data_IF_428130819222
#
_entry.id   IF_428130819222
#
_cell.length_a   1.000
_cell.length_b   1.000
_cell.length_c   1.000
_cell.angle_alpha   90.00
_cell.angle_beta   90.00
_cell.angle_gamma   90.00
#
_symmetry.space_group_name_H-M   'P 1'
#
loop_
_entity.id
_entity.type
_entity.pdbx_description
1 polymer ?
#
# COMPACT_ATOMS: atom_id res chain seq x y z
N UNK A 1 -1.87 3.70 21.63
CA UNK A 1 -2.74 3.76 20.23
C UNK A 1 -2.26 4.89 19.58
N UNK A 2 -2.05 6.34 19.38
CA UNK A 2 -2.19 7.07 18.24
C UNK A 2 -0.79 6.77 17.37
N UNK A 3 0.62 6.40 17.77
CA UNK A 3 1.90 5.84 16.88
C UNK A 3 1.46 5.36 16.16
N UNK A 4 0.45 3.91 16.35
CA UNK A 4 0.48 2.76 15.77
C UNK A 4 -0.30 3.03 14.73
N UNK A 5 -1.80 4.12 15.43
CA UNK A 5 -2.42 4.77 13.86
C UNK A 5 -1.51 5.51 13.01
N UNK A 6 -0.49 5.96 13.01
CA UNK A 6 0.02 6.58 12.23
C UNK A 6 0.88 5.65 11.35
N UNK A 7 1.66 4.77 11.76
CA UNK A 7 2.21 3.90 11.32
C UNK A 7 0.92 2.99 10.05
N UNK A 8 -0.17 2.90 10.44
CA UNK A 8 -1.36 2.38 10.13
C UNK A 8 -1.70 3.23 8.89
N UNK A 9 -1.68 4.78 8.96
CA UNK A 9 -1.94 5.84 8.20
C UNK A 9 -0.45 6.04 7.86
N UNK A 10 0.22 5.21 7.14
CA UNK A 10 1.01 5.76 6.35
C UNK A 10 1.16 4.40 5.53
N UNK A 11 0.08 3.78 5.57
CA UNK A 11 -0.29 2.10 4.77
C UNK A 11 -1.71 1.81 4.63
N UNK A 12 -2.42 2.04 5.15
CA UNK A 12 -3.84 1.31 5.46
C UNK A 12 -4.76 2.36 6.20
N UNK A 13 -6.31 2.41 5.58
CA UNK A 13 -7.16 2.85 6.05
C UNK A 13 -8.05 2.53 4.96
N UNK A 14 -9.13 1.64 4.85
CA UNK A 14 -10.50 0.89 5.65
C UNK A 14 -10.49 -0.27 6.15
N UNK A 15 -10.27 -0.79 7.38
CA UNK A 15 -10.62 -1.81 7.78
C UNK A 15 -11.43 -2.76 9.37
N UNK A 16 -12.45 -2.90 9.36
CA UNK A 16 -13.64 -3.55 10.57
C UNK A 16 -13.57 -4.85 10.69
N UNK A 17 -12.46 -5.13 11.76
CA UNK A 17 -12.72 -6.17 12.26
C UNK A 17 -12.16 -7.85 11.58
N UNK A 18 -11.62 -8.87 12.40
CA UNK A 18 -11.58 -10.27 12.42
C UNK A 18 -10.57 -10.91 11.44
N UNK A 19 -9.61 -11.39 11.75
CA UNK A 19 -9.54 -13.36 11.60
C UNK A 19 -9.20 -13.69 10.26
N UNK A 20 -7.42 -14.15 10.23
CA UNK A 20 -6.86 -15.75 9.99
C UNK A 20 -6.20 -16.17 8.45
N UNK A 21 -4.71 -15.77 8.46
CA UNK A 21 -4.34 -17.22 7.50
C UNK A 21 -4.50 -17.14 6.18
N UNK A 22 -2.70 -17.41 6.08
CA UNK A 22 -1.85 -18.51 5.06
C UNK A 22 -2.49 -18.69 3.60
N UNK A 23 -1.47 -19.10 2.35
CA UNK A 23 -0.38 -19.39 1.83
C UNK A 23 -0.10 -19.28 0.84
N UNK A 24 1.66 -18.56 0.17
CA UNK A 24 1.82 -18.12 -1.34
C UNK A 24 2.96 -18.55 -1.63
N UNK A 25 3.25 -20.02 -2.50
CA UNK A 25 4.28 -19.94 -3.71
C UNK A 25 3.90 -20.88 -5.02
N UNK A 26 4.76 -21.32 -5.70
CA UNK A 26 5.87 -21.27 -6.30
C UNK A 26 5.98 -21.56 -7.83
N UNK A 27 6.73 -21.40 -9.02
CA UNK A 27 7.49 -22.03 -9.88
C UNK A 27 8.37 -21.30 -10.73
N UNK A 28 9.19 -21.17 -10.67
CA UNK A 28 10.80 -21.51 -11.22
C UNK A 28 10.81 -21.31 -12.58
N UNK A 29 11.23 -20.44 -13.67
CA UNK A 29 12.09 -20.78 -14.75
C UNK A 29 12.84 -18.91 -15.15
N UNK A 30 12.71 -18.17 -14.83
CA UNK A 30 12.98 -16.54 -14.83
C UNK A 30 14.43 -16.73 -14.15
N UNK A 31 15.14 -17.77 -14.03
CA UNK A 31 15.98 -17.65 -12.50
C UNK A 31 17.86 -16.64 -13.12
N UNK A 32 17.96 -17.10 -14.15
CA UNK A 32 19.44 -16.45 -14.82
C UNK A 32 19.53 -15.17 -15.07
N UNK A 33 18.44 -14.63 -15.78
CA UNK A 33 18.67 -12.99 -16.07
C UNK A 33 17.92 -12.68 -14.89
N UNK A 34 16.85 -12.66 -14.09
CA UNK A 34 16.76 -12.36 -12.69
C UNK A 34 18.08 -12.00 -11.81
N UNK A 35 18.74 -13.23 -11.40
CA UNK A 35 19.92 -13.28 -10.53
C UNK A 35 20.56 -12.37 -10.43
N UNK A 36 21.13 -12.32 -11.81
CA UNK A 36 22.31 -10.55 -11.75
C UNK A 36 21.18 -8.96 -11.93
N UNK A 37 20.08 -8.89 -11.67
CA UNK A 37 19.65 -7.97 -11.52
C UNK A 37 19.02 -7.99 -10.32
N UNK A 38 18.66 -9.46 -9.12
CA UNK A 38 18.33 -9.43 -7.97
C UNK A 38 19.47 -8.80 -6.74
N UNK A 39 20.56 -8.75 -7.40
CA UNK A 39 21.78 -8.23 -6.75
C UNK A 39 21.98 -6.47 -6.82
N UNK A 40 21.65 -5.68 -8.06
CA UNK A 40 21.11 -4.57 -8.48
C UNK A 40 19.93 -4.09 -8.15
N UNK A 41 18.86 -4.47 -7.72
CA UNK A 41 17.47 -3.98 -7.34
C UNK A 41 17.10 -4.79 -6.44
N UNK A 42 17.77 -5.35 -5.02
CA UNK A 42 17.07 -6.19 -4.34
C UNK A 42 15.60 -5.67 -3.77
N UNK A 43 14.29 -6.49 -3.54
CA UNK A 43 13.13 -5.86 -2.95
C UNK A 43 13.12 -5.57 -1.47
N UNK A 44 13.89 -5.59 -0.64
CA UNK A 44 14.16 -5.22 0.67
C UNK A 44 14.59 -3.54 0.56
N UNK A 45 16.02 -3.82 -0.18
CA UNK A 45 16.52 -2.13 -0.35
C UNK A 45 14.98 -1.12 -0.91
N UNK A 46 14.63 -1.30 -2.59
CA UNK A 46 13.56 -0.86 -2.77
C UNK A 46 12.52 -0.67 -2.04
N UNK A 47 11.76 -1.75 -0.74
CA UNK A 47 11.01 -1.52 0.26
C UNK A 47 11.38 -0.38 1.21
N UNK A 48 12.71 -0.29 1.29
CA UNK A 48 13.22 1.00 2.45
C UNK A 48 13.55 2.56 1.87
N UNK A 49 13.96 2.08 0.75
CA UNK A 49 14.15 3.37 0.10
C UNK A 49 12.86 4.00 -0.21
N UNK A 50 11.49 3.24 -0.54
CA UNK A 50 10.38 3.90 -0.67
C UNK A 50 9.78 4.53 0.24
N UNK A 51 10.20 4.04 1.58
CA UNK A 51 9.92 4.54 3.14
C UNK A 51 10.58 5.63 3.74
N UNK A 52 11.81 5.31 3.54
CA UNK A 52 12.88 6.23 3.71
C UNK A 52 12.73 8.14 3.05
N UNK A 53 12.68 7.50 1.83
CA UNK A 53 12.72 8.82 0.64
C UNK A 53 11.14 9.33 1.21
N UNK A 54 10.17 8.77 1.16
CA UNK A 54 9.11 9.50 1.87
C UNK A 54 8.68 10.38 3.48
N UNK A 55 9.20 9.62 4.21
CA UNK A 55 9.59 10.03 5.70
C UNK A 55 10.32 11.08 5.02
N UNK A 56 11.74 11.36 4.83
CA UNK A 56 12.39 12.12 4.66
C UNK A 56 11.77 13.32 4.00
N UNK A 57 10.66 13.48 3.42
CA UNK A 57 10.21 14.59 2.68
C UNK A 57 9.65 15.00 2.72
N UNK A 58 8.86 14.26 4.03
CA UNK A 58 7.31 14.93 4.77
C UNK A 58 7.98 15.69 6.19
N UNK A 59 9.38 15.36 6.51
CA UNK A 59 9.88 15.42 7.53
C UNK A 59 10.28 17.05 7.55
N UNK A 60 10.86 16.87 5.60
CA UNK A 60 11.43 18.17 4.99
C UNK A 60 9.94 19.53 4.79
N UNK A 61 9.07 18.85 4.52
CA UNK A 61 8.00 20.09 4.58
C UNK A 61 7.57 20.21 5.92
N UNK A 62 7.69 19.29 6.94
CA UNK A 62 7.12 20.11 8.49
C UNK A 62 8.21 20.64 8.88
N UNK A 63 9.38 20.50 8.54
CA UNK A 63 10.93 21.55 9.23
C UNK A 63 10.14 22.60 8.61
N UNK A 64 10.10 22.97 7.27
CA UNK A 64 9.89 24.33 6.75
C UNK A 64 8.06 24.91 6.94
N UNK A 65 7.27 24.39 7.94
CA UNK A 65 5.82 24.74 7.92
C UNK A 65 5.04 24.38 6.89
N UNK A 66 5.69 23.58 6.16
CA UNK A 66 4.46 23.60 4.76
C UNK A 66 3.64 21.81 4.49
N UNK A 67 3.34 21.96 5.70
CA UNK A 67 2.99 20.37 5.82
C UNK A 67 1.09 20.83 5.86
N UNK A 68 0.66 21.72 5.08
CA UNK A 68 -1.06 21.56 4.38
C UNK A 68 -1.13 20.54 3.95
N UNK A 69 -2.51 20.12 4.07
CA UNK A 69 -3.29 18.73 3.50
C UNK A 69 -3.09 18.98 2.00
N UNK A 70 -2.89 20.10 1.23
CA UNK A 70 -2.39 20.45 -0.21
C UNK A 70 -0.97 19.80 -0.59
N UNK A 71 0.14 20.05 0.08
CA UNK A 71 1.39 19.86 0.35
C UNK A 71 1.41 18.27 0.43
N UNK A 72 0.56 17.84 1.55
CA UNK A 72 0.85 16.21 1.62
C UNK A 72 0.13 15.32 0.54
N UNK A 73 -0.63 15.82 0.01
CA UNK A 73 -1.90 15.17 -1.08
C UNK A 73 -0.41 14.76 -2.39
N UNK A 74 -0.33 16.30 -2.72
CA UNK A 74 1.07 16.16 -3.53
C UNK A 74 1.95 15.14 -3.48
N UNK A 75 2.45 15.19 -2.02
CA UNK A 75 3.42 14.71 -1.74
C UNK A 75 3.41 12.80 -1.92
N UNK A 76 2.33 12.44 -1.48
CA UNK A 76 1.60 10.93 -1.39
C UNK A 76 1.41 11.02 -3.09
N UNK A 77 1.38 11.86 -3.84
CA UNK A 77 1.17 11.77 -5.31
C UNK A 77 2.47 11.38 -6.15
N UNK A 78 3.57 12.06 -5.14
CA UNK A 78 5.21 11.76 -5.88
C UNK A 78 5.98 11.12 -5.63
N UNK A 79 5.59 11.28 -4.16
CA UNK A 79 6.56 9.78 -3.67
C UNK A 79 5.86 8.28 -2.98
N UNK A 80 4.41 8.37 -3.18
CA UNK A 80 4.05 6.96 -3.10
C UNK A 80 3.38 6.21 -4.08
N UNK A 81 2.74 6.98 -4.97
CA UNK A 81 2.13 5.98 -6.36
C UNK A 81 3.02 5.39 -7.22
N UNK A 82 4.02 6.33 -7.75
CA UNK A 82 5.20 5.84 -8.62
C UNK A 82 5.73 4.38 -7.93
N UNK A 83 6.13 3.86 -6.81
CA UNK A 83 6.22 3.16 -6.05
C UNK A 83 5.12 1.93 -5.73
N UNK A 84 3.53 2.58 -6.54
CA UNK A 84 2.57 0.73 -6.26
C UNK A 84 2.53 0.58 -7.82
N UNK A 85 1.68 -0.75 -7.28
CA UNK A 85 0.65 -1.06 -8.65
C UNK A 85 -0.51 -1.39 -8.23
N UNK A 86 -1.48 -0.27 -8.25
CA UNK A 86 -2.89 -0.12 -8.17
C UNK A 86 -3.69 -1.34 -9.10
N UNK A 87 -2.98 -1.06 -9.92
CA UNK A 87 -3.91 -2.13 -10.89
C UNK A 87 -3.77 -3.61 -10.54
N UNK A 88 -2.84 -4.16 -10.04
CA UNK A 88 -2.69 -5.46 -9.53
C UNK A 88 -3.40 -5.89 -8.64
N UNK A 89 -3.15 -4.78 -7.45
CA UNK A 89 -4.10 -4.28 -6.13
C UNK A 89 -5.65 -4.40 -6.28
N UNK A 90 -6.44 -3.93 -7.54
CA UNK A 90 -7.35 -3.68 -7.98
C UNK A 90 -7.88 -4.94 -8.75
N UNK A 91 -6.87 -6.07 -9.26
CA UNK A 91 -7.39 -7.02 -10.38
C UNK A 91 -7.58 -7.96 -9.06
N UNK A 92 -6.55 -7.90 -8.06
CA UNK A 92 -6.78 -8.94 -6.63
C UNK A 92 -8.05 -9.08 -6.02
N UNK A 93 -8.47 -7.78 -5.68
CA UNK A 93 -9.53 -7.14 -4.68
C UNK A 93 -10.63 -7.68 -5.63
N UNK A 94 -11.25 -7.42 -6.85
CA UNK A 94 -12.40 -7.59 -7.61
C UNK A 94 -12.02 -8.96 -7.97
N UNK A 95 -10.92 -9.77 -8.20
CA UNK A 95 -10.73 -11.34 -8.70
C UNK A 95 -11.78 -11.25 -10.13
N UNK A 96 -12.55 -12.52 -9.92
CA UNK A 96 -13.50 -12.83 -11.07
C UNK A 96 -14.11 -11.31 -11.77
N UNK A 97 -14.75 -10.53 -11.05
CA UNK A 97 -15.65 -9.49 -11.19
C UNK A 97 -14.58 -7.92 -11.85
N UNK A 98 -13.37 -8.42 -12.20
CA UNK A 98 -12.17 -7.60 -12.94
C UNK A 98 -12.51 -7.73 -14.66
N UNK A 99 -12.75 -8.83 -15.03
CA UNK A 99 -12.43 -9.27 -16.27
C UNK A 99 -14.49 -8.96 -16.72
N UNK A 100 -15.22 -8.60 -15.93
CA UNK A 100 -16.37 -7.79 -16.41
C UNK A 100 -16.24 -6.70 -16.60
N UNK A 101 -15.81 -5.93 -15.69
CA UNK A 101 -15.77 -4.06 -15.95
C UNK A 101 -14.78 -3.68 -17.42
N UNK A 102 -15.45 -2.66 -17.74
CA UNK A 102 -15.09 -1.86 -19.27
C UNK A 102 -13.93 -1.02 -18.74
N UNK A 103 -13.26 -0.68 -19.60
CA UNK A 103 -11.72 0.54 -19.88
C UNK A 103 -12.05 1.63 -18.54
N UNK A 104 -13.34 2.17 -18.80
CA UNK A 104 -13.80 3.28 -18.15
C UNK A 104 -14.12 2.96 -16.85
N UNK A 105 -14.75 1.88 -16.58
CA UNK A 105 -15.37 1.14 -15.26
C UNK A 105 -13.99 0.91 -14.23
N UNK A 106 -12.86 0.49 -15.10
CA UNK A 106 -11.33 0.13 -14.16
C UNK A 106 -10.53 1.10 -13.96
N UNK A 107 -10.97 2.29 -14.99
CA UNK A 107 -10.33 4.06 -14.57
C UNK A 107 -10.99 4.20 -13.49
N UNK A 108 -12.73 4.71 -12.95
CA UNK A 108 -13.26 4.44 -12.13
C UNK A 108 -12.55 4.04 -10.95
N UNK A 109 -12.69 2.55 -11.00
CA UNK A 109 -12.00 2.28 -9.40
C UNK A 109 -10.32 2.17 -9.41
N UNK A 110 -9.50 3.05 -10.34
CA UNK A 110 -8.68 3.16 -9.83
C UNK A 110 -8.14 4.73 -9.43
N UNK A 111 -9.06 5.85 -9.79
CA UNK A 111 -9.29 6.67 -9.42
C UNK A 111 -9.66 7.12 -8.04
N UNK A 112 -10.57 5.79 -7.68
CA UNK A 112 -11.05 6.08 -6.19
C UNK A 112 -10.18 5.56 -5.38
N UNK A 113 -9.42 4.13 -5.46
CA UNK A 113 -8.68 4.10 -4.79
C UNK A 113 -7.18 4.54 -4.39
N UNK A 114 -7.06 5.62 -5.08
CA UNK A 114 -5.67 6.82 -5.32
C UNK A 114 -6.67 7.77 -4.26
N UNK A 115 -7.75 8.04 -4.77
CA UNK A 115 -8.20 9.32 -4.01
C UNK A 115 -8.55 9.05 -2.71
N UNK A 116 -9.65 8.13 -2.55
CA UNK A 116 -9.48 7.59 -0.93
C UNK A 116 -7.72 7.49 -0.45
N UNK A 117 -6.81 6.65 -0.78
CA UNK A 117 -5.45 6.73 -0.62
C UNK A 117 -4.60 8.37 -0.30
N UNK A 118 -5.50 9.06 -1.00
CA UNK A 118 -5.09 10.69 -0.19
C UNK A 118 -5.91 11.18 0.48
N UNK A 119 -6.94 11.29 0.17
CA UNK A 119 -7.86 11.91 1.14
C UNK A 119 -7.97 11.16 2.53
N UNK A 120 -7.90 10.16 2.84
CA UNK A 120 -7.87 9.46 4.35
C UNK A 120 -7.07 9.48 5.09
N UNK A 121 -5.61 9.52 4.30
CA UNK A 121 -4.61 9.84 5.17
C UNK A 121 -3.72 11.22 5.24
N UNK A 122 -3.70 11.90 4.42
CA UNK A 122 -3.64 13.20 4.42
C UNK A 122 -3.68 14.24 5.95
N UNK A 123 -5.10 14.13 5.97
CA UNK A 123 -5.23 14.57 7.57
C UNK A 123 -4.14 13.89 8.76
N UNK A 124 -3.82 12.52 8.83
CA UNK A 124 -2.96 11.91 9.89
C UNK A 124 -1.47 12.15 9.53
N UNK A 125 -0.99 12.40 8.21
CA UNK A 125 0.36 12.78 8.19
C UNK A 125 0.37 14.51 8.34
N UNK A 126 -0.44 14.88 8.38
CA UNK A 126 -0.76 16.27 8.86
C UNK A 126 -0.34 16.78 10.39
N UNK A 127 -1.14 16.05 10.96
CA UNK A 127 -1.22 15.79 12.83
C UNK A 127 -0.33 14.83 13.10
N UNK A 128 0.71 13.92 12.95
CA UNK A 128 1.93 13.54 13.27
C UNK A 128 3.46 14.01 13.36
N UNK A 129 3.40 14.57 14.27
CA UNK A 129 5.22 15.57 14.82
C UNK A 129 6.20 14.76 14.63
N UNK A 130 6.05 13.85 15.60
CA UNK A 130 6.81 12.56 15.93
C UNK A 130 8.00 11.69 15.00
N UNK A 131 8.05 12.16 13.96
CA UNK A 131 8.75 11.49 12.67
C UNK A 131 10.44 11.03 12.74
N UNK A 132 11.00 11.86 13.98
CA UNK A 132 11.98 11.98 14.33
C UNK A 132 11.99 10.97 15.63
N UNK A 133 11.73 9.89 15.73
CA UNK A 133 11.40 8.58 16.76
C UNK A 133 11.08 7.83 15.82
N UNK A 134 10.66 7.63 14.62
CA UNK A 134 10.13 7.01 13.70
C UNK A 134 11.53 6.11 12.89
N UNK A 135 12.49 4.61 13.27
CA UNK A 135 13.06 4.30 12.20
C UNK A 135 12.76 2.65 11.69
N UNK A 136 13.18 2.90 10.60
CA UNK A 136 12.87 1.73 9.52
C UNK A 136 13.65 1.21 8.85
N UNK A 137 13.58 -0.52 9.57
CA UNK A 137 14.92 -1.42 8.82
C UNK A 137 13.69 -2.52 8.34
N UNK A 138 14.69 -3.60 6.89
CA UNK A 138 14.42 -4.43 6.81
C UNK A 138 15.06 -5.96 7.57
N UNK A 139 13.24 -6.37 7.63
CA UNK A 139 13.85 -7.94 7.85
C UNK A 139 14.34 -9.14 6.76
N UNK A 140 15.47 -9.06 7.60
CA UNK A 140 16.58 -10.40 6.25
C UNK A 140 15.79 -11.05 5.86
N UNK A 141 14.82 -11.72 6.57
CA UNK A 141 13.78 -13.06 6.26
C UNK A 141 13.08 -12.46 4.81
N UNK A 142 13.24 -11.98 3.65
CA UNK A 142 12.17 -11.97 2.59
C UNK A 142 12.12 -12.91 1.61
N UNK A 143 10.99 -13.04 1.57
CA UNK A 143 10.31 -14.69 0.76
C UNK A 143 10.16 -14.25 -0.46
N UNK A 144 10.73 -15.09 -1.21
CA UNK A 144 10.69 -14.40 -2.86
C UNK A 144 9.79 -15.69 -3.94
N UNK A 145 9.09 -15.46 -5.07
CA UNK A 145 8.26 -16.28 -5.98
C UNK A 145 8.50 -15.48 -7.06
N UNK A 146 9.27 -15.65 -8.50
CA UNK A 146 9.31 -15.57 -9.52
C UNK A 146 9.27 -13.78 -9.80
N UNK A 147 8.84 -12.87 -9.84
CA UNK A 147 8.64 -11.62 -10.28
C UNK A 147 8.42 -10.88 -8.65
N UNK A 148 7.82 -11.76 -8.12
CA UNK A 148 7.40 -11.09 -6.49
C UNK A 148 8.13 -11.11 -5.00
N UNK A 149 7.71 -10.75 -4.59
CA UNK A 149 8.44 -10.90 -2.64
C UNK A 149 7.76 -10.11 -2.10
N UNK A 150 7.63 -10.76 -0.68
CA UNK A 150 7.11 -10.43 0.82
C UNK A 150 8.37 -10.12 1.53
N UNK A 151 8.29 -9.29 1.55
CA UNK A 151 9.49 -7.96 2.41
C UNK A 151 8.70 -7.84 3.89
N UNK A 152 8.89 -7.47 4.92
CA UNK A 152 9.10 -7.35 6.31
C UNK A 152 9.84 -6.17 6.42
N UNK A 153 9.28 -4.93 6.96
CA UNK A 153 9.66 -3.47 7.10
C UNK A 153 9.23 -3.91 8.96
N UNK A 154 10.54 -3.93 9.81
CA UNK A 154 10.75 -3.52 10.95
C UNK A 154 10.69 -1.92 11.09
N UNK A 155 9.41 -1.37 12.15
CA UNK A 155 9.25 0.07 12.31
C UNK A 155 9.79 0.01 13.84
N UNK A 156 10.49 0.83 14.65
CA UNK A 156 10.50 1.18 16.06
C UNK A 156 10.15 2.62 16.13
N UNK A 157 10.44 3.05 17.69
CA UNK A 157 9.81 4.30 17.64
C UNK A 157 11.07 4.87 19.33
N UNK A 158 11.55 5.25 18.90
CA UNK A 158 12.94 5.70 20.09
C UNK A 158 12.22 6.20 21.88
N UNK A 159 11.34 5.91 21.79
CA UNK A 159 10.32 6.08 22.92
C UNK A 159 8.82 5.04 22.54
N UNK A 160 9.21 4.03 21.88
CA UNK A 160 8.67 2.72 22.35
C UNK A 160 9.08 1.46 21.89
N UNK A 161 9.90 0.13 22.75
CA UNK A 161 10.59 -0.45 22.68
C UNK A 161 9.85 -1.53 21.44
N UNK A 162 8.26 -1.48 21.73
CA UNK A 162 7.31 -2.44 20.65
C UNK A 162 8.08 -2.37 19.26
N UNK A 163 8.74 -3.30 18.46
CA UNK A 163 8.75 -3.62 17.04
C UNK A 163 7.63 -3.83 16.43
N UNK A 164 7.18 -2.53 15.68
CA UNK A 164 5.71 -2.77 14.63
C UNK A 164 6.52 -3.53 13.18
N UNK A 165 5.24 -4.48 12.83
CA UNK A 165 5.56 -5.28 11.30
C UNK A 165 5.12 -5.18 10.66
N UNK A 166 5.28 -4.60 9.08
CA UNK A 166 4.48 -3.90 8.24
C UNK A 166 5.11 -4.83 7.14
N UNK A 167 4.20 -5.91 6.63
CA UNK A 167 4.90 -6.92 5.61
C UNK A 167 4.79 -6.18 3.98
N UNK A 168 5.23 -5.53 3.35
CA UNK A 168 4.59 -5.07 1.84
C UNK A 168 4.87 -7.04 0.90
N UNK A 169 3.80 -6.96 0.30
CA UNK A 169 3.97 -7.49 -1.08
C UNK A 169 4.52 -6.44 -2.05
N UNK A 170 5.48 -6.93 -2.84
CA UNK A 170 5.86 -6.47 -4.06
C UNK A 170 5.85 -7.43 -5.19
N UNK A 171 5.83 -6.45 -6.42
CA UNK A 171 5.90 -7.04 -7.53
C UNK A 171 6.69 -6.12 -8.36
N UNK A 172 7.73 -6.73 -9.28
CA UNK A 172 8.67 -6.88 -10.42
C UNK A 172 8.14 -6.82 -11.68
N UNK A 173 7.48 -5.39 -12.29
CA UNK A 173 8.02 -5.13 -13.86
C UNK A 173 9.77 -4.61 -14.20
N UNK A 174 9.51 -3.16 -14.36
CA UNK A 174 10.99 -2.95 -14.47
C UNK A 174 11.29 -2.49 -13.35
N UNK A 175 10.95 -1.99 -12.64
CA UNK A 175 11.13 -1.89 -11.38
C UNK A 175 10.26 -2.39 -10.21
N UNK A 176 11.09 -2.57 -8.90
CA UNK A 176 9.55 -3.38 -7.47
C UNK A 176 8.34 -1.95 -7.68
N UNK A 177 7.31 -2.55 -7.12
CA UNK A 177 6.18 -1.96 -6.87
C UNK A 177 5.51 -2.47 -5.80
N UNK A 178 5.02 -1.90 -4.85
CA UNK A 178 4.03 -2.30 -4.10
C UNK A 178 2.60 -2.58 -4.45
N UNK A 179 1.82 -3.49 -3.80
CA UNK A 179 0.76 -3.97 -5.05
C UNK A 179 -0.74 -4.10 -3.33
N UNK A 180 -0.15 -4.72 -2.57
CA UNK A 180 -0.65 -5.28 -1.07
C UNK A 180 0.27 -5.24 0.23
N UNK A 181 -0.28 -4.58 1.03
CA UNK A 181 0.19 -4.13 2.40
C UNK A 181 -0.28 -4.95 3.45
N UNK A 182 0.33 -5.46 4.43
CA UNK A 182 -0.26 -6.91 5.51
C UNK A 182 0.37 -5.67 7.18
N UNK A 183 -0.67 -5.47 7.51
CA UNK A 183 -0.55 -5.12 9.15
C UNK A 183 -1.48 -5.38 10.01
N UNK A 184 -0.21 -6.28 10.73
CA UNK A 184 -0.86 -6.96 11.81
C UNK A 184 -1.86 -8.00 11.31
N UNK A 185 -1.62 -8.79 10.24
CA UNK A 185 -1.61 -10.20 9.71
C UNK A 185 -3.15 -9.75 8.73
N UNK A 186 -3.57 -8.76 8.78
CA UNK A 186 -4.33 -8.06 7.71
C UNK A 186 -3.67 -7.71 6.40
N UNK A 187 -4.64 -7.63 5.77
CA UNK A 187 -3.84 -7.60 4.12
C UNK A 187 -5.44 -6.62 3.39
N UNK A 188 -4.90 -5.22 3.12
CA UNK A 188 -5.30 -4.33 2.18
C UNK A 188 -6.22 -5.11 1.31
N UNK A 189 -5.28 -5.32 0.22
CA UNK A 189 -6.48 -5.95 -1.12
C UNK A 189 -6.96 -7.23 -0.73
N UNK A 190 -6.62 -7.87 0.06
CA UNK A 190 -7.42 -9.18 0.81
C UNK A 190 -9.53 -8.45 1.73
N UNK A 191 -8.81 -7.05 2.30
CA UNK A 191 -10.38 -6.42 3.15
C UNK A 191 -10.88 -5.91 1.79
N UNK A 192 -10.44 -5.27 1.20
CA UNK A 192 -11.34 -4.47 -0.15
C UNK A 192 -12.00 -5.88 -0.86
N UNK A 193 -11.41 -6.92 -1.06
CA UNK A 193 -11.67 -8.21 -1.89
C UNK A 193 -13.08 -8.57 -1.19
N UNK A 194 -12.99 -8.70 0.68
CA UNK A 194 -13.86 -8.91 0.95
C UNK A 194 -15.15 -8.04 1.50
N UNK A 195 -14.91 -7.11 1.04
CA UNK A 195 -15.84 -5.53 0.74
C UNK A 195 -16.35 -5.73 -0.63
N UNK A 196 -15.99 -5.61 -1.71
CA UNK A 196 -16.52 -5.82 -2.85
C UNK A 196 -17.57 -7.12 -3.39
N UNK A 197 -16.71 -7.97 -2.70
CA UNK A 197 -17.49 -9.56 -3.00
C UNK A 197 -19.23 -9.27 -1.95
N UNK A 198 -18.66 -8.83 -0.99
CA UNK A 198 -19.80 -8.47 0.12
C UNK A 198 -20.77 -7.76 -0.51
N UNK A 199 -20.75 -6.65 -1.00
CA UNK A 199 -21.62 -5.74 -1.46
C UNK A 199 -21.86 -5.95 -3.16
N UNK A 200 -21.17 -6.74 -3.77
CA UNK A 200 -21.62 -7.52 -4.87
C UNK A 200 -22.75 -8.32 -4.66
N UNK A 201 -22.44 -9.15 -4.34
CA UNK A 201 -23.43 -10.18 -3.58
C UNK A 201 -25.06 -9.89 -3.11
N UNK A 202 -24.66 -8.51 -2.75
CA UNK A 202 -26.37 -8.33 -2.40
C UNK A 202 -26.80 -7.15 -3.03
N UNK A 203 -25.73 -6.27 -4.23
CA UNK A 203 -25.94 -5.11 -5.25
C UNK A 203 -26.23 -5.05 -6.71
N UNK A 204 -25.77 -6.15 -6.85
CA UNK A 204 -24.75 -6.29 -8.79
C UNK A 204 -23.15 -5.43 -8.43
N UNK A 205 -23.25 -5.92 -9.44
CA UNK A 205 -21.23 -4.80 -9.98
C UNK A 205 -21.52 -3.31 -10.65
N UNK A 206 -22.58 -2.98 -11.13
CA UNK A 206 -22.86 -2.00 -11.57
C UNK A 206 -23.32 -0.77 -10.45
N UNK A 207 -24.34 -1.45 -9.72
CA UNK A 207 -24.17 -0.53 -8.25
C UNK A 207 -22.75 -0.25 -7.59
N UNK A 208 -21.81 -0.84 -7.63
CA UNK A 208 -20.46 -1.02 -7.05
C UNK A 208 -19.72 0.15 -7.88
N UNK A 209 -20.38 -0.07 -9.37
CA UNK A 209 -19.80 1.14 -9.95
C UNK A 209 -20.33 2.67 -9.89
N UNK A 210 -21.43 2.19 -10.02
CA UNK A 210 -22.31 3.52 -9.33
C UNK A 210 -21.92 4.65 -7.87
N UNK A 211 -21.86 3.85 -7.07
CA UNK A 211 -21.46 3.54 -5.74
C UNK A 211 -20.07 4.47 -5.78
N UNK A 212 -18.99 4.15 -6.59
CA UNK A 212 -17.78 4.16 -6.49
C UNK A 212 -18.02 5.89 -7.58
N UNK A 213 -18.43 5.94 -8.31
CA UNK A 213 -18.71 7.12 -9.56
C UNK A 213 -18.83 8.69 -8.45
N UNK A 214 -19.97 7.94 -7.99
CA UNK A 214 -20.93 9.09 -6.88
C UNK A 214 -20.01 9.53 -5.72
N UNK A 215 -19.08 8.77 -5.16
CA UNK A 215 -17.87 8.68 -4.57
C UNK A 215 -16.79 9.60 -4.82
N UNK A 216 -16.30 9.85 -6.13
CA UNK A 216 -15.71 10.87 -6.90
C UNK A 216 -15.90 12.39 -7.23
N UNK A 217 -17.12 12.23 -7.90
CA UNK A 217 -18.16 13.46 -7.91
C UNK A 217 -18.35 14.35 -6.72
N UNK A 218 -18.41 13.75 -5.49
CA UNK A 218 -18.48 14.31 -4.15
C UNK A 218 -17.48 14.75 -3.83
N UNK A 219 -16.20 15.23 -4.24
CA UNK A 219 -15.12 15.46 -3.96
C UNK A 219 -14.64 16.81 -4.37
#
# INVERSE_FOLDING_TARGET
MKKIITIVAIFFINSIFAASSNTEKDNTTNEVAQSVIEIIDPPGAAALTIIVDSLSSLKELKKHNQSTIENIKALINVKLFPHLDVNTALKISLKGYWEDLDFKQRQVFYKYIVQSLVNDYAAILVTYDNLDSINVSVDPEIVRKDNRALVKLRITFNDDPKVTIVSLKMIRSNRWKVYDVVFSGVSLVKNYRSQFKSYIRRNGLEALVEKISNKLDNV
#
